data_IF_143478181322
#
_entry.id   IF_143478181322
#
_cell.length_a   1.000
_cell.length_b   1.000
_cell.length_c   1.000
_cell.angle_alpha   90.00
_cell.angle_beta   90.00
_cell.angle_gamma   90.00
#
_symmetry.space_group_name_H-M   'P 1'
#
loop_
_entity.id
_entity.type
_entity.pdbx_description
1 polymer ?
#
# COMPACT_ATOMS: atom_id res chain seq x y z
N UNK A 1 -36.47 -5.90 -9.19
CA UNK A 1 -36.19 -4.30 -9.35
C UNK A 1 -35.97 -3.68 -8.29
N UNK A 2 -36.24 -3.11 -6.88
CA UNK A 2 -35.63 -2.53 -5.79
C UNK A 2 -34.85 -2.44 -5.81
N UNK A 3 -33.69 -3.81 -5.83
CA UNK A 3 -31.98 -3.39 -6.25
C UNK A 3 -31.28 -2.42 -7.31
N UNK A 4 -31.70 -2.33 -8.56
CA UNK A 4 -31.63 -1.44 -9.57
C UNK A 4 -31.44 0.05 -9.00
N UNK A 5 -33.10 0.29 -8.91
CA UNK A 5 -32.85 1.56 -8.47
C UNK A 5 -32.70 2.10 -7.03
N UNK A 6 -32.11 1.53 -6.15
CA UNK A 6 -30.84 1.77 -5.06
C UNK A 6 -29.94 2.05 -5.47
N UNK A 7 -29.42 0.79 -6.54
CA UNK A 7 -28.04 0.97 -7.24
C UNK A 7 -28.36 2.22 -7.89
N UNK A 8 -28.99 2.84 -8.46
CA UNK A 8 -28.77 3.95 -9.45
C UNK A 8 -29.06 5.63 -8.39
N UNK A 9 -29.61 5.26 -7.56
CA UNK A 9 -29.73 6.43 -6.44
C UNK A 9 -28.36 6.50 -6.07
N UNK A 10 -27.84 5.04 -5.34
CA UNK A 10 -26.62 5.73 -5.06
C UNK A 10 -24.96 5.48 -6.01
N UNK A 11 -25.62 5.32 -7.16
CA UNK A 11 -24.37 6.02 -8.07
C UNK A 11 -24.83 7.58 -8.43
N UNK A 12 -25.64 7.90 -8.57
CA UNK A 12 -25.90 9.38 -8.53
C UNK A 12 -25.35 10.22 -7.13
N UNK A 13 -25.58 9.73 -6.22
CA UNK A 13 -24.92 10.12 -5.15
C UNK A 13 -23.20 10.44 -5.29
N UNK A 14 -22.50 9.96 -5.74
CA UNK A 14 -21.12 9.20 -6.72
C UNK A 14 -20.43 7.95 -4.81
N UNK A 15 -21.69 7.57 -3.86
CA UNK A 15 -21.05 6.72 -3.30
C UNK A 15 -20.31 5.28 -3.73
N UNK A 16 -20.99 4.87 -4.77
CA UNK A 16 -20.12 4.01 -6.11
C UNK A 16 -19.40 4.44 -7.04
N UNK A 17 -17.83 3.81 -6.07
CA UNK A 17 -17.11 4.01 -7.36
C UNK A 17 -16.99 3.70 -8.81
N UNK A 18 -16.78 4.19 -9.55
CA UNK A 18 -16.98 3.82 -10.98
C UNK A 18 -15.56 3.04 -11.56
N UNK A 19 -14.87 3.56 -11.53
CA UNK A 19 -13.42 3.13 -10.84
C UNK A 19 -12.31 2.64 -9.62
N UNK A 20 -11.84 1.04 -9.63
CA UNK A 20 -11.38 1.15 -8.96
C UNK A 20 -9.80 2.01 -8.34
N UNK A 21 -9.04 2.29 -7.28
CA UNK A 21 -8.10 2.41 -6.97
C UNK A 21 -6.66 1.57 -7.26
N UNK A 22 -5.68 2.24 -7.63
CA UNK A 22 -4.71 1.12 -7.30
C UNK A 22 -4.28 0.56 -5.83
N UNK A 23 -4.28 1.43 -4.86
CA UNK A 23 -4.24 1.41 -3.71
C UNK A 23 -5.54 1.75 -2.98
N UNK A 24 -5.82 1.53 -1.68
CA UNK A 24 -6.85 1.92 -0.61
C UNK A 24 -6.31 2.92 0.11
N UNK A 25 -5.15 2.73 0.45
CA UNK A 25 -4.51 3.40 1.89
C UNK A 25 -3.55 4.06 1.36
N UNK A 26 -2.83 5.46 1.52
CA UNK A 26 -1.31 5.81 1.65
C UNK A 26 -0.51 5.32 2.82
N UNK A 27 -0.91 4.96 3.80
CA UNK A 27 0.12 4.23 4.94
C UNK A 27 0.39 2.77 4.52
N UNK A 28 -0.68 2.21 4.04
CA UNK A 28 -0.79 0.54 3.60
C UNK A 28 0.15 0.49 2.36
N UNK A 29 0.17 1.51 1.34
CA UNK A 29 0.98 1.34 0.22
C UNK A 29 2.73 1.88 0.92
N UNK A 30 2.85 2.53 1.47
CA UNK A 30 4.18 3.15 2.07
C UNK A 30 4.68 1.71 3.20
N UNK A 31 3.75 1.30 3.82
CA UNK A 31 4.27 0.23 4.62
C UNK A 31 4.95 -1.33 3.78
N UNK A 32 4.00 -1.41 2.37
CA UNK A 32 4.13 -2.63 1.45
C UNK A 32 5.85 -1.86 0.71
N UNK A 33 5.95 -0.92 0.81
CA UNK A 33 7.21 -0.49 0.08
C UNK A 33 8.51 -1.09 0.80
N UNK A 34 7.94 -0.45 2.31
CA UNK A 34 9.05 -0.57 2.96
C UNK A 34 9.92 -2.31 3.99
N UNK A 35 8.71 -2.91 3.74
CA UNK A 35 8.72 -3.90 4.00
C UNK A 35 10.13 -4.96 3.31
N UNK A 36 11.00 -5.54 3.92
CA UNK A 36 11.84 -6.22 3.60
C UNK A 36 11.25 -7.25 2.62
N UNK A 37 12.10 -7.76 1.11
CA UNK A 37 11.43 -8.65 0.62
C UNK A 37 12.95 -9.68 0.37
N UNK A 38 11.93 -10.99 0.24
CA UNK A 38 13.32 -11.68 0.14
C UNK A 38 13.67 -12.33 -1.73
N UNK A 39 13.93 -13.28 -2.23
CA UNK A 39 14.57 -13.73 -3.28
C UNK A 39 12.80 -13.91 -3.85
N UNK A 40 12.70 -13.00 -5.78
CA UNK A 40 11.40 -13.53 -5.78
C UNK A 40 10.24 -12.17 -5.33
N UNK A 41 10.57 -11.94 -4.79
CA UNK A 41 9.89 -10.39 -4.33
C UNK A 41 8.62 -10.77 -3.55
N UNK A 42 8.92 -11.70 -2.66
CA UNK A 42 7.57 -12.55 -1.34
C UNK A 42 8.15 -11.49 -0.13
N UNK A 43 7.47 -10.89 0.75
CA UNK A 43 7.67 -10.39 1.84
C UNK A 43 8.80 -11.69 2.71
N UNK A 44 9.45 -10.97 3.27
CA UNK A 44 10.50 -11.77 3.87
C UNK A 44 9.55 -12.16 5.54
N UNK A 45 10.22 -13.48 5.75
CA UNK A 45 9.68 -13.95 6.90
C UNK A 45 10.02 -13.27 8.40
N UNK A 46 9.40 -13.02 9.53
CA UNK A 46 10.48 -12.20 10.62
C UNK A 46 11.76 -12.97 10.85
N UNK A 47 11.84 -14.16 10.54
CA UNK A 47 13.49 -15.29 10.66
C UNK A 47 14.12 -15.36 9.80
N UNK A 48 14.34 -14.56 9.22
CA UNK A 48 14.96 -15.07 7.60
C UNK A 48 15.51 -13.53 7.33
N UNK A 49 15.55 -12.43 8.19
CA UNK A 49 16.07 -11.11 8.44
C UNK A 49 17.30 -10.97 8.11
N UNK A 50 17.93 -12.46 8.59
CA UNK A 50 19.47 -12.24 8.64
C UNK A 50 20.04 -13.46 7.51
N UNK A 51 19.53 -13.79 6.59
CA UNK A 51 19.69 -14.82 5.27
C UNK A 51 19.92 -13.94 4.23
N UNK A 52 19.37 -12.86 3.88
CA UNK A 52 20.31 -11.81 2.99
C UNK A 52 21.56 -12.29 2.26
N UNK A 53 21.89 -12.96 1.34
CA UNK A 53 22.94 -12.39 0.84
C UNK A 53 23.29 -11.25 0.40
N UNK A 54 24.25 -10.99 1.43
CA UNK A 54 25.28 -9.58 1.25
C UNK A 54 25.20 -9.45 -0.35
N UNK A 55 24.54 -8.57 -1.21
CA UNK A 55 25.15 -8.56 -2.57
C UNK A 55 26.11 -8.04 -2.50
N UNK A 56 27.55 -8.99 -2.96
CA UNK A 56 28.98 -8.33 -2.92
C UNK A 56 28.28 -6.70 -4.11
N UNK A 57 28.85 -5.74 -2.96
CA UNK A 57 28.92 -4.34 -3.94
C UNK A 57 29.82 -4.48 -5.13
N UNK A 58 29.32 -5.56 -6.06
CA UNK A 58 30.05 -5.77 -6.92
C UNK A 58 29.42 -4.51 -8.28
N UNK A 59 30.15 -3.19 -8.34
CA UNK A 59 30.02 -1.75 -8.82
C UNK A 59 31.07 -2.23 -9.88
N UNK A 60 31.36 -3.28 -10.34
CA UNK A 60 32.43 -3.10 -11.36
C UNK A 60 32.59 -4.63 -12.60
N UNK A 61 31.25 -4.31 -13.32
CA UNK A 61 31.60 -4.71 -14.76
C UNK A 61 30.24 -5.51 -15.00
N UNK A 62 29.29 -4.18 -15.66
CA UNK A 62 28.03 -4.69 -17.08
C UNK A 62 29.07 -5.58 -17.99
N UNK A 63 28.98 -6.43 -18.44
CA UNK A 63 29.11 -7.05 -19.64
C UNK A 63 29.47 -5.99 -20.72
N UNK A 64 30.39 -5.63 -21.33
CA UNK A 64 30.68 -4.90 -22.22
C UNK A 64 29.90 -5.53 -23.44
N UNK A 65 28.11 -5.63 -23.49
CA UNK A 65 27.33 -5.51 -24.53
C UNK A 65 27.67 -4.69 -25.64
N UNK A 66 28.44 -4.90 -26.74
CA UNK A 66 28.95 -3.92 -27.88
C UNK A 66 27.91 -3.92 -28.40
N UNK A 67 26.65 -2.53 -28.14
CA UNK A 67 25.63 -2.07 -28.90
C UNK A 67 26.04 -1.36 -30.19
N UNK A 68 25.97 -2.02 -31.64
CA UNK A 68 26.23 -2.17 -32.85
C UNK A 68 25.48 -0.16 -32.92
N UNK A 69 26.28 0.47 -33.22
CA UNK A 69 25.71 2.06 -33.43
C UNK A 69 24.97 2.42 -33.98
N UNK A 70 24.03 2.04 -33.18
CA UNK A 70 21.93 2.05 -33.91
C UNK A 70 22.24 4.06 -34.34
N UNK A 71 21.57 4.17 -35.47
CA UNK A 71 21.68 5.89 -35.81
C UNK A 71 20.88 6.37 -34.72
N UNK A 72 21.79 7.90 -34.52
CA UNK A 72 21.22 8.90 -33.56
C UNK A 72 20.03 9.79 -34.01
N UNK A 73 19.21 8.88 -33.68
CA UNK A 73 17.48 9.42 -33.66
C UNK A 73 18.10 11.05 -33.04
N UNK A 74 18.05 12.32 -33.72
CA UNK A 74 17.85 13.43 -33.34
C UNK A 74 16.06 13.61 -32.56
N UNK A 75 16.53 13.29 -31.17
CA UNK A 75 15.19 13.50 -30.46
C UNK A 75 15.07 15.42 -29.92
N UNK A 76 14.10 15.85 -30.73
CA UNK A 76 13.64 17.10 -30.55
C UNK A 76 13.72 17.51 -29.23
N UNK A 77 14.60 18.71 -28.71
CA UNK A 77 14.52 19.10 -27.18
C UNK A 77 12.93 20.20 -27.70
N UNK A 78 11.78 19.34 -26.68
CA UNK A 78 11.37 20.59 -25.89
C UNK A 78 11.26 20.63 -24.63
N UNK A 79 11.39 22.33 -25.39
CA UNK A 79 12.12 23.21 -23.49
C UNK A 79 10.56 22.94 -22.87
N UNK A 80 10.38 21.99 -21.74
CA UNK A 80 9.63 22.01 -20.89
C UNK A 80 9.97 23.64 -19.54
N UNK A 81 9.63 24.24 -20.17
CA UNK A 81 9.31 25.11 -18.56
C UNK A 81 8.92 25.28 -17.29
N UNK A 82 9.36 24.20 -16.26
CA UNK A 82 9.34 24.21 -14.88
C UNK A 82 8.73 25.34 -14.44
N UNK A 83 7.58 26.07 -14.56
CA UNK A 83 7.15 27.08 -13.81
C UNK A 83 7.17 26.86 -12.04
N UNK A 84 8.04 27.38 -11.61
CA UNK A 84 8.34 26.61 -9.88
C UNK A 84 6.98 27.72 -9.48
N UNK A 85 6.34 26.47 -8.98
CA UNK A 85 5.09 27.22 -8.27
C UNK A 85 5.61 27.24 -6.80
N UNK A 86 5.97 28.03 -6.50
CA UNK A 86 6.45 27.87 -4.97
C UNK A 86 5.25 26.94 -3.77
N UNK A 87 6.04 26.00 -2.97
CA UNK A 87 5.40 25.07 -2.18
C UNK A 87 4.77 26.04 -1.10
N UNK A 88 3.60 26.37 -1.50
CA UNK A 88 2.68 27.45 -0.26
C UNK A 88 2.83 26.30 1.29
N UNK A 89 3.36 26.52 1.91
CA UNK A 89 2.91 25.54 3.53
C UNK A 89 1.81 25.85 4.17
N UNK A 90 0.66 24.96 3.95
CA UNK A 90 -0.42 25.02 4.49
C UNK A 90 -0.35 24.90 6.03
N UNK A 91 -0.84 26.39 6.60
CA UNK A 91 -0.34 27.00 8.31
C UNK A 91 -1.71 25.44 8.64
N UNK A 92 -1.45 24.90 9.56
CA UNK A 92 -2.12 23.70 10.42
C UNK A 92 -2.98 24.30 11.51
N UNK A 93 -4.38 24.72 10.90
CA UNK A 93 -5.26 25.09 12.08
C UNK A 93 -5.48 23.54 13.11
N UNK A 94 -5.26 24.04 14.34
CA UNK A 94 -5.27 23.62 15.59
C UNK A 94 -6.56 22.63 15.42
N UNK A 95 -6.68 21.34 15.49
CA UNK A 95 -8.13 20.56 15.40
C UNK A 95 -8.35 20.53 17.24
N UNK A 96 -9.42 21.15 17.42
CA UNK A 96 -9.60 21.12 19.05
C UNK A 96 -10.03 19.81 19.65
N UNK A 97 -9.22 19.61 20.13
CA UNK A 97 -9.66 18.03 20.68
C UNK A 97 -10.50 17.49 21.74
N UNK A 98 -11.64 18.36 21.53
CA UNK A 98 -12.75 18.49 22.79
C UNK A 98 -13.92 16.89 22.08
N UNK A 99 -14.01 16.78 21.14
CA UNK A 99 -14.89 15.10 20.66
C UNK A 99 -14.59 14.11 20.67
N UNK A 100 -12.98 13.80 20.63
CA UNK A 100 -12.74 12.62 21.01
C UNK A 100 -12.88 11.50 22.30
N UNK A 101 -13.98 12.10 23.10
CA UNK A 101 -14.80 11.56 24.07
C UNK A 101 -16.01 11.14 23.97
N UNK A 102 -16.45 10.61 22.92
CA UNK A 102 -18.09 10.39 22.96
C UNK A 102 -17.78 8.81 21.98
N UNK A 103 -16.66 8.31 21.61
CA UNK A 103 -16.60 7.48 20.73
C UNK A 103 -16.38 6.06 21.67
N UNK A 104 -15.84 5.87 23.20
CA UNK A 104 -15.39 5.42 23.79
C UNK A 104 -16.65 4.14 24.77
N UNK A 105 -17.81 4.49 24.35
CA UNK A 105 -18.76 4.07 25.61
C UNK A 105 -19.71 3.05 24.30
N UNK A 106 -19.34 2.68 22.93
CA UNK A 106 -20.71 1.73 22.63
C UNK A 106 -19.88 0.40 21.59
N UNK A 107 -18.97 -0.35 21.89
CA UNK A 107 -18.81 -1.74 21.77
C UNK A 107 -18.06 -2.69 22.64
N UNK A 108 -18.18 -2.92 23.63
CA UNK A 108 -17.63 -3.98 24.31
C UNK A 108 -17.88 -5.37 23.44
N UNK A 109 -17.19 -5.93 22.94
CA UNK A 109 -16.64 -7.08 22.14
C UNK A 109 -16.54 -7.98 23.18
N UNK A 110 -17.12 -8.62 23.84
CA UNK A 110 -17.26 -9.41 25.10
C UNK A 110 -16.06 -10.71 24.17
N UNK A 111 -14.39 -10.35 24.62
CA UNK A 111 -13.90 -11.91 24.28
C UNK A 111 -14.89 -13.15 24.64
N UNK A 112 -15.22 -13.81 24.18
CA UNK A 112 -15.47 -15.68 24.28
C UNK A 112 -14.17 -16.53 24.75
N UNK A 113 -14.24 -16.70 25.72
CA UNK A 113 -13.18 -17.64 25.92
C UNK A 113 -13.26 -19.04 25.11
N UNK A 114 -11.65 -19.31 24.22
CA UNK A 114 -11.79 -20.71 23.90
C UNK A 114 -11.97 -21.70 24.64
N UNK A 115 -13.29 -22.51 23.85
CA UNK A 115 -13.64 -23.30 25.01
C UNK A 115 -12.16 -24.70 24.56
N UNK A 116 -12.20 -25.23 25.95
CA UNK A 116 -10.97 -26.26 25.48
C UNK A 116 -11.51 -27.61 25.04
N UNK A 117 -11.62 -27.58 24.06
CA UNK A 117 -12.13 -29.40 22.94
C UNK A 117 -11.30 -29.93 24.07
N UNK A 118 -12.31 -30.68 25.03
CA UNK A 118 -11.70 -31.87 25.68
C UNK A 118 -12.15 -33.31 24.63
N UNK A 119 -10.52 -33.91 24.35
CA UNK A 119 -10.55 -34.91 23.18
C UNK A 119 -11.10 -35.82 24.34
N UNK A 120 -12.59 -36.55 23.96
CA UNK A 120 -12.68 -37.78 24.68
C UNK A 120 -12.37 -38.51 23.56
N UNK A 121 -11.43 -39.33 23.51
CA UNK A 121 -11.18 -40.34 22.56
C UNK A 121 -11.44 -41.72 23.31
N UNK A 122 -12.63 -42.39 23.40
CA UNK A 122 -12.29 -43.41 23.72
C UNK A 122 -12.46 -44.41 22.93
N UNK A 123 -11.18 -45.30 23.09
CA UNK A 123 -11.00 -46.80 22.19
C UNK A 123 -11.77 -48.01 22.54
N UNK A 124 -12.33 -48.37 21.57
CA UNK A 124 -13.50 -49.81 21.91
C UNK A 124 -12.29 -50.82 20.67
#
# INVERSE_FOLDING_TARGET
>A
MKRREERLKLEKQGRISRKRKKYLHESRHLHALSRMRGRGGKFGKRNESSLLPQVPSTTAQWPKFHVPQLVRFQVPQFKVEYSSNKLVQPQRKGLDDSQNQQRAVTCGRKRRPRAAAAKKFTFS
#
